data_IF_512707348870
#
_entry.id   IF_512707348870
#
_cell.length_a   1.000
_cell.length_b   1.000
_cell.length_c   1.000
_cell.angle_alpha   90.00
_cell.angle_beta   90.00
_cell.angle_gamma   90.00
#
_symmetry.space_group_name_H-M   'P 1'
#
loop_
_entity.id
_entity.type
_entity.pdbx_description
1 polymer ?
#
# COMPACT_ATOMS: atom_id res chain seq x y z
N UNK A 1 -24.78 6.00 -12.47
CA UNK A 1 -24.16 5.62 -14.23
C UNK A 1 -23.08 4.17 -13.48
N UNK A 2 -22.78 3.94 -12.47
CA UNK A 2 -21.41 3.02 -12.44
C UNK A 2 -21.54 1.32 -12.31
N UNK A 3 -22.74 1.07 -12.27
CA UNK A 3 -23.27 -0.11 -12.33
C UNK A 3 -23.70 -0.75 -14.08
N UNK A 4 -23.35 0.62 -14.81
CA UNK A 4 -24.00 0.28 -16.58
C UNK A 4 -23.02 -0.67 -17.42
N UNK A 5 -22.15 -0.77 -16.99
CA UNK A 5 -20.80 -1.37 -18.25
C UNK A 5 -20.71 -3.00 -17.91
N UNK A 6 -21.01 -3.43 -16.63
CA UNK A 6 -21.34 -4.62 -16.22
C UNK A 6 -22.79 -5.30 -16.97
N UNK A 7 -23.74 -4.52 -16.93
CA UNK A 7 -24.65 -5.04 -17.51
C UNK A 7 -24.26 -4.97 -19.33
N UNK A 8 -24.02 -4.17 -19.86
CA UNK A 8 -23.14 -4.29 -21.29
C UNK A 8 -22.76 -5.25 -21.10
N UNK A 9 -21.38 -5.92 -20.71
CA UNK A 9 -20.31 -7.20 -20.75
C UNK A 9 -21.44 -8.33 -20.93
N UNK A 10 -22.45 -8.33 -20.16
CA UNK A 10 -23.42 -9.42 -19.82
C UNK A 10 -23.84 -9.52 -21.00
N UNK A 11 -24.80 -8.28 -21.35
CA UNK A 11 -26.07 -8.85 -22.62
C UNK A 11 -25.37 -9.26 -23.64
N UNK A 12 -23.46 -8.66 -24.05
CA UNK A 12 -23.07 -8.99 -25.41
C UNK A 12 -22.49 -10.09 -25.00
N UNK A 13 -21.97 -10.98 -24.14
CA UNK A 13 -21.83 -12.59 -24.06
C UNK A 13 -23.60 -13.29 -24.06
N UNK A 14 -24.40 -13.16 -24.27
CA UNK A 14 -25.43 -13.91 -24.18
C UNK A 14 -26.16 -14.04 -22.93
N UNK A 15 -26.05 -12.99 -21.87
CA UNK A 15 -26.57 -13.22 -20.42
C UNK A 15 -27.95 -12.69 -20.69
N UNK A 16 -28.73 -14.30 -20.55
CA UNK A 16 -30.68 -14.37 -20.41
C UNK A 16 -30.80 -14.33 -19.09
N UNK A 17 -31.78 -13.12 -18.36
CA UNK A 17 -31.84 -12.75 -17.19
C UNK A 17 -33.47 -13.58 -17.18
N UNK A 18 -33.20 -14.82 -15.99
CA UNK A 18 -34.55 -15.44 -15.41
C UNK A 18 -34.43 -16.68 -16.30
N UNK A 19 -33.37 -16.53 -16.82
CA UNK A 19 -33.43 -18.12 -17.61
C UNK A 19 -32.53 -19.75 -16.54
N UNK A 20 -33.21 -20.50 -16.68
CA UNK A 20 -32.62 -21.68 -15.86
C UNK A 20 -31.19 -22.29 -16.46
N UNK A 21 -31.50 -22.58 -17.52
CA UNK A 21 -29.95 -23.32 -18.48
C UNK A 21 -29.48 -21.98 -19.26
N UNK A 22 -27.94 -21.18 -18.92
CA UNK A 22 -27.27 -20.52 -19.71
C UNK A 22 -26.82 -20.89 -20.71
N UNK A 23 -26.28 -20.34 -22.32
CA UNK A 23 -25.93 -21.06 -23.09
C UNK A 23 -24.24 -20.70 -23.15
N UNK A 24 -23.71 -21.93 -23.31
CA UNK A 24 -22.26 -22.52 -23.30
C UNK A 24 -20.88 -21.00 -23.28
N UNK A 25 -22.11 -20.36 -24.03
CA UNK A 25 -21.48 -18.59 -23.96
C UNK A 25 -21.12 -17.84 -23.20
N UNK A 26 -22.15 -17.51 -22.68
CA UNK A 26 -22.81 -16.68 -21.58
C UNK A 26 -22.04 -17.41 -19.93
N UNK A 27 -21.72 -18.62 -20.15
CA UNK A 27 -20.47 -19.65 -18.89
C UNK A 27 -19.44 -18.67 -19.06
N UNK A 28 -18.76 -18.82 -20.59
CA UNK A 28 -17.34 -18.43 -20.76
C UNK A 28 -17.19 -17.36 -20.68
N UNK A 29 -18.10 -16.39 -21.09
CA UNK A 29 -18.37 -14.96 -20.84
C UNK A 29 -18.23 -14.40 -19.39
N UNK A 30 -18.62 -15.11 -18.44
CA UNK A 30 -18.92 -14.56 -17.29
C UNK A 30 -17.40 -15.85 -16.64
N UNK A 31 -16.77 -16.52 -17.12
CA UNK A 31 -15.74 -16.74 -16.34
C UNK A 31 -14.05 -16.31 -17.10
N UNK A 32 -14.36 -15.79 -17.93
CA UNK A 32 -13.40 -14.34 -18.44
C UNK A 32 -13.43 -13.20 -17.71
N UNK A 33 -14.86 -12.82 -17.52
CA UNK A 33 -15.22 -11.72 -16.85
C UNK A 33 -14.22 -12.05 -15.23
N UNK A 34 -15.10 -12.60 -15.26
CA UNK A 34 -14.16 -13.44 -13.23
C UNK A 34 -12.90 -13.35 -13.24
N UNK A 35 -12.04 -14.10 -14.41
CA UNK A 35 -10.39 -14.31 -14.91
C UNK A 35 -9.97 -13.12 -14.77
N UNK A 36 -10.45 -11.93 -15.22
CA UNK A 36 -9.83 -10.62 -15.84
C UNK A 36 -10.10 -9.96 -14.85
N UNK A 37 -11.06 -9.63 -14.38
CA UNK A 37 -11.56 -9.14 -13.21
C UNK A 37 -10.35 -9.17 -12.37
N UNK A 38 -10.47 -10.24 -11.60
CA UNK A 38 -9.47 -10.70 -10.33
C UNK A 38 -8.21 -10.79 -10.75
N UNK A 39 -8.03 -10.93 -11.85
CA UNK A 39 -6.24 -10.75 -12.32
C UNK A 39 -5.92 -9.52 -12.58
N UNK A 40 -6.70 -8.32 -13.13
CA UNK A 40 -6.49 -7.28 -13.37
C UNK A 40 -5.94 -6.78 -11.65
N UNK A 41 -7.47 -6.61 -10.63
CA UNK A 41 -7.14 -6.55 -9.20
C UNK A 41 -5.98 -7.27 -8.35
N UNK A 42 -5.27 -8.26 -8.71
CA UNK A 42 -4.61 -9.09 -7.91
C UNK A 42 -2.91 -8.67 -8.90
N UNK A 43 -3.27 -7.76 -10.05
CA UNK A 43 -2.52 -7.33 -11.11
C UNK A 43 -2.09 -5.77 -10.25
N UNK A 44 -3.06 -5.53 -10.14
CA UNK A 44 -3.07 -3.58 -9.34
C UNK A 44 -2.43 -3.95 -8.07
N UNK A 45 -2.87 -4.94 -6.96
CA UNK A 45 -2.10 -5.18 -5.82
C UNK A 45 -0.51 -5.63 -6.15
N UNK A 46 0.06 -6.63 -7.00
CA UNK A 46 0.98 -6.78 -6.80
C UNK A 46 1.65 -5.61 -7.59
N UNK A 47 1.87 -5.05 -8.15
CA UNK A 47 2.69 -3.39 -8.99
C UNK A 47 2.13 -2.29 -7.33
N UNK A 48 1.11 -2.49 -6.60
CA UNK A 48 1.31 -1.12 -5.54
C UNK A 48 2.11 -2.20 -4.49
N UNK A 49 2.23 -3.56 -4.46
CA UNK A 49 3.61 -4.34 -3.67
C UNK A 49 5.05 -4.28 -4.11
N UNK A 50 5.12 -3.88 -5.03
CA UNK A 50 6.04 -3.86 -6.27
C UNK A 50 6.58 -1.66 -6.24
N UNK A 51 5.42 -1.17 -5.66
CA UNK A 51 5.86 -0.13 -5.84
C UNK A 51 6.07 0.29 -4.28
N UNK A 52 5.45 0.02 -3.33
CA UNK A 52 5.57 0.31 -1.98
C UNK A 52 7.06 -0.85 -1.77
N UNK A 53 8.15 0.34 -1.43
CA UNK A 53 9.24 0.24 -1.11
C UNK A 53 9.14 0.29 0.70
N UNK A 54 8.82 -0.74 1.15
CA UNK A 54 8.41 -1.17 2.11
C UNK A 54 9.41 -1.28 2.74
N UNK A 55 10.77 -0.15 3.24
CA UNK A 55 11.86 -0.34 3.06
C UNK A 55 12.57 -0.82 4.29
N UNK A 56 12.52 -1.63 4.32
CA UNK A 56 12.87 -2.44 5.72
C UNK A 56 14.07 -1.70 6.12
N UNK A 57 15.20 -1.36 5.11
CA UNK A 57 16.55 -0.69 5.45
C UNK A 57 16.01 0.38 6.16
N UNK A 58 15.17 1.69 6.12
CA UNK A 58 14.95 2.79 7.25
C UNK A 58 14.08 2.50 8.12
N UNK A 59 13.50 1.77 8.57
CA UNK A 59 12.59 1.02 9.40
C UNK A 59 13.94 0.46 10.18
N UNK A 60 14.35 -0.25 9.98
CA UNK A 60 16.24 -0.38 10.54
C UNK A 60 17.16 0.24 11.07
N UNK A 61 16.99 1.62 10.32
CA UNK A 61 18.01 2.28 10.47
C UNK A 61 17.13 3.39 11.73
N UNK A 62 15.75 3.98 11.48
CA UNK A 62 15.26 4.49 12.74
C UNK A 62 15.13 3.77 14.32
N UNK A 63 14.91 2.00 14.12
CA UNK A 63 15.21 1.52 15.26
C UNK A 63 16.91 1.37 15.87
N UNK A 64 17.25 1.38 15.16
CA UNK A 64 18.83 1.52 15.63
C UNK A 64 19.74 2.77 16.13
N UNK A 65 19.04 3.81 15.52
CA UNK A 65 18.94 4.92 16.61
C UNK A 65 18.27 5.07 17.81
N UNK A 66 17.11 4.82 17.57
CA UNK A 66 16.23 5.07 18.97
C UNK A 66 16.88 4.21 19.91
N UNK A 67 17.17 3.08 19.54
CA UNK A 67 18.22 1.66 20.52
C UNK A 67 19.57 2.76 21.02
N UNK A 68 20.48 3.77 19.98
CA UNK A 68 21.31 4.33 20.36
C UNK A 68 20.96 5.83 21.42
N UNK A 69 20.02 6.22 20.72
CA UNK A 69 19.42 7.58 21.68
C UNK A 69 19.09 7.11 23.28
N UNK A 70 18.28 5.73 23.48
CA UNK A 70 17.86 5.36 24.78
C UNK A 70 19.36 4.42 25.80
N UNK A 71 20.59 4.01 24.90
CA UNK A 71 21.34 3.92 25.65
C UNK A 71 22.34 5.27 25.68
N UNK A 72 21.84 6.17 26.07
CA UNK A 72 22.48 7.84 26.19
C UNK A 72 23.23 8.39 25.33
N UNK A 73 23.40 7.89 23.65
CA UNK A 73 24.01 8.67 22.90
C UNK A 73 23.37 9.42 22.42
N UNK A 74 24.48 10.47 22.10
CA UNK A 74 23.69 12.04 21.78
C UNK A 74 23.75 12.07 20.28
N UNK A 75 22.46 12.76 20.09
CA UNK A 75 21.71 13.43 18.77
C UNK A 75 22.86 13.87 17.85
N UNK A 76 24.20 14.27 18.59
CA UNK A 76 25.01 15.32 17.06
C UNK A 76 26.06 14.31 16.72
N UNK A 77 25.93 12.72 17.53
CA UNK A 77 27.04 11.62 17.00
C UNK A 77 25.91 10.68 15.68
N UNK A 78 24.46 11.66 15.66
CA UNK A 78 23.66 10.92 14.39
C UNK A 78 24.16 11.22 12.96
N UNK A 79 24.48 9.86 12.33
CA UNK A 79 24.73 9.77 10.68
C UNK A 79 23.84 10.80 9.54
N UNK A 80 24.53 11.26 8.88
CA UNK A 80 23.78 11.90 7.70
C UNK A 80 22.34 11.18 6.90
N UNK A 81 22.80 10.09 7.09
CA UNK A 81 22.15 8.89 6.21
C UNK A 81 21.05 8.52 7.38
N UNK A 82 20.95 8.40 8.25
CA UNK A 82 20.04 8.47 9.60
C UNK A 82 19.44 9.65 10.21
N UNK A 83 20.09 10.74 9.91
CA UNK A 83 19.08 11.98 10.26
C UNK A 83 18.40 12.29 8.76
N UNK A 84 18.76 12.14 7.74
CA UNK A 84 17.93 12.24 6.63
C UNK A 84 16.59 10.74 6.55
N UNK A 85 16.90 9.67 6.77
CA UNK A 85 15.85 8.76 7.06
C UNK A 85 14.91 9.08 8.34
N UNK A 86 15.65 9.61 9.12
CA UNK A 86 14.23 9.80 10.13
C UNK A 86 13.43 11.16 9.55
N UNK A 87 14.16 11.95 9.02
CA UNK A 87 13.50 13.57 8.35
C UNK A 87 12.74 13.25 7.48
N UNK A 88 12.93 12.11 6.72
CA UNK A 88 11.75 11.70 5.64
C UNK A 88 10.45 10.58 5.72
N UNK A 89 10.92 10.04 6.89
CA UNK A 89 9.76 8.93 7.94
C UNK A 89 8.97 9.91 8.80
N UNK A 90 9.21 11.01 10.13
CA UNK A 90 8.99 11.90 10.48
C UNK A 90 8.44 12.97 10.16
N UNK A 91 8.85 13.68 8.53
CA UNK A 91 8.36 15.05 8.22
C UNK A 91 8.72 16.15 9.03
N UNK A 92 9.61 15.89 10.09
CA UNK A 92 10.40 16.84 10.67
C UNK A 92 11.78 16.62 10.84
N UNK A 93 12.31 17.98 11.00
CA UNK A 93 13.99 18.44 11.43
C UNK A 93 13.95 17.02 12.29
N UNK A 94 15.30 16.70 12.19
CA UNK A 94 16.04 15.62 13.05
C UNK A 94 16.48 16.60 14.78
N UNK A 95 16.36 17.60 14.73
CA UNK A 95 16.65 18.60 15.48
C UNK A 95 15.37 18.87 16.35
N UNK A 96 14.24 18.82 16.19
CA UNK A 96 12.98 18.61 16.63
C UNK A 96 11.92 17.60 17.16
N UNK A 97 13.22 16.66 17.17
CA UNK A 97 12.55 15.09 17.52
C UNK A 97 13.14 14.67 18.61
N UNK A 98 12.21 14.31 19.31
CA UNK A 98 12.68 13.49 20.74
C UNK A 98 13.25 14.83 21.15
N UNK A 99 12.64 15.71 22.04
CA UNK A 99 12.76 17.11 22.91
C UNK A 99 12.19 16.10 24.30
N UNK A 100 13.27 16.50 25.03
CA UNK A 100 12.74 16.61 26.61
C UNK A 100 11.68 17.61 26.76
N UNK A 101 10.14 17.23 26.99
CA UNK A 101 9.66 17.97 27.22
C UNK A 101 9.65 18.79 28.63
N UNK A 102 10.18 19.81 28.17
CA UNK A 102 10.19 21.39 29.30
C UNK A 102 8.72 21.42 29.73
N UNK A 103 8.18 20.73 31.16
CA UNK A 103 7.33 20.38 32.06
C UNK A 103 7.41 21.82 32.71
N UNK A 104 7.01 22.61 32.04
CA UNK A 104 6.82 24.21 32.38
C UNK A 104 6.55 24.03 34.15
N UNK A 105 6.90 23.85 35.22
CA UNK A 105 6.43 23.98 36.58
C UNK A 105 6.06 25.55 36.76
#
# INVERSE_FOLDING_TARGET
MQHFFIGLILDEGGFIKGSSVQTPQAVQTILLAFLLGTGVLVGLALLITFTFHLNRDTHKIIVDEINRLKAGGSKEDVTLETKAVVEDLTGYKYEDIWQPTEVTT
#
